data_IF_549781576199
#
_entry.id   IF_549781576199
#
_cell.length_a   1.000
_cell.length_b   1.000
_cell.length_c   1.000
_cell.angle_alpha   90.00
_cell.angle_beta   90.00
_cell.angle_gamma   90.00
#
_symmetry.space_group_name_H-M   'P 1'
#
loop_
_entity.id
_entity.type
_entity.pdbx_description
1 polymer ?
#
# COMPACT_ATOMS: atom_id res chain seq x y z
N UNK A 1 23.75 -17.24 80.43
CA UNK A 1 25.04 -17.18 79.12
C UNK A 1 24.41 -17.94 78.22
N UNK A 2 23.21 -17.26 76.95
CA UNK A 2 23.22 -18.12 75.56
C UNK A 2 23.52 -17.08 74.60
N UNK A 3 23.82 -16.96 73.51
CA UNK A 3 24.01 -16.48 72.66
C UNK A 3 25.25 -16.29 72.28
N UNK A 4 25.54 -16.77 71.29
CA UNK A 4 26.04 -16.37 70.11
C UNK A 4 27.02 -17.36 68.62
N UNK A 5 26.60 -18.15 67.90
CA UNK A 5 27.23 -18.45 67.28
C UNK A 5 26.03 -18.32 65.44
N UNK A 6 26.27 -17.22 64.97
CA UNK A 6 26.15 -16.63 63.50
C UNK A 6 27.34 -17.25 62.82
N UNK A 7 27.34 -18.31 62.46
CA UNK A 7 28.51 -18.46 61.35
C UNK A 7 27.56 -18.01 60.11
N UNK A 8 27.60 -16.95 58.87
CA UNK A 8 28.03 -16.47 58.20
C UNK A 8 28.56 -17.64 56.72
N UNK A 9 27.57 -18.31 56.31
CA UNK A 9 27.84 -19.10 55.26
C UNK A 9 27.91 -18.09 53.93
N UNK A 10 28.98 -17.47 53.48
CA UNK A 10 29.27 -16.64 52.52
C UNK A 10 29.29 -17.85 51.26
N UNK A 11 28.30 -17.74 50.70
CA UNK A 11 27.76 -18.37 48.61
C UNK A 11 28.90 -17.95 48.04
N UNK A 12 29.96 -18.40 47.52
CA UNK A 12 30.78 -17.86 46.40
C UNK A 12 29.42 -17.25 45.07
N UNK A 13 29.56 -15.79 45.05
CA UNK A 13 28.65 -15.44 44.26
C UNK A 13 29.46 -15.94 42.91
N UNK A 14 28.89 -16.89 42.05
CA UNK A 14 29.42 -17.16 40.52
C UNK A 14 29.13 -16.00 40.11
N UNK A 15 29.76 -15.10 40.03
CA UNK A 15 29.74 -14.20 38.92
C UNK A 15 29.81 -14.96 37.26
N UNK A 16 28.71 -15.54 36.62
CA UNK A 16 28.55 -16.07 35.02
C UNK A 16 29.19 -14.70 34.53
N UNK A 17 30.66 -15.00 34.25
CA UNK A 17 30.65 -14.02 32.82
C UNK A 17 29.87 -13.62 31.94
N UNK A 18 30.06 -12.01 31.29
CA UNK A 18 28.54 -11.39 30.72
C UNK A 18 28.99 -12.40 29.35
N UNK A 19 30.50 -12.81 29.21
CA UNK A 19 30.65 -13.82 28.17
C UNK A 19 29.73 -14.74 27.90
N UNK A 20 29.43 -15.72 29.16
CA UNK A 20 28.30 -16.93 29.05
C UNK A 20 27.08 -16.77 28.72
N UNK A 21 26.73 -15.33 29.08
CA UNK A 21 25.13 -14.66 28.82
C UNK A 21 25.30 -14.56 27.25
N UNK A 22 26.14 -14.11 25.64
CA UNK A 22 25.89 -13.97 24.86
C UNK A 22 26.01 -15.26 24.11
N UNK A 23 26.89 -16.19 24.78
CA UNK A 23 26.58 -17.61 23.83
C UNK A 23 25.57 -18.22 24.03
N UNK A 24 24.33 -18.24 24.18
CA UNK A 24 22.77 -18.65 24.75
C UNK A 24 22.02 -18.08 24.12
N UNK A 25 21.99 -16.92 23.52
CA UNK A 25 20.93 -16.11 22.78
C UNK A 25 20.82 -16.78 21.10
N UNK A 26 20.25 -17.65 21.15
CA UNK A 26 19.52 -18.17 20.29
C UNK A 26 18.85 -17.27 19.24
N UNK A 27 19.98 -16.50 18.56
CA UNK A 27 19.57 -15.69 17.56
C UNK A 27 18.19 -15.80 17.03
N UNK A 28 17.10 -15.07 17.43
CA UNK A 28 15.77 -15.35 16.61
C UNK A 28 16.22 -14.67 15.15
N UNK A 29 15.56 -15.70 14.53
CA UNK A 29 15.80 -15.58 13.11
C UNK A 29 14.20 -14.63 12.44
N UNK A 30 14.87 -13.93 11.83
CA UNK A 30 13.41 -12.81 11.60
C UNK A 30 12.78 -13.87 10.51
N UNK A 31 11.71 -13.50 11.30
CA UNK A 31 10.01 -14.20 10.42
C UNK A 31 9.63 -13.03 9.55
N UNK A 32 9.60 -13.84 8.06
CA UNK A 32 8.82 -12.91 7.42
C UNK A 32 7.37 -12.58 6.95
N UNK A 33 7.11 -11.20 6.80
CA UNK A 33 6.13 -10.61 7.31
C UNK A 33 4.59 -11.27 6.92
N UNK A 34 4.29 -12.07 5.82
CA UNK A 34 3.28 -12.85 5.61
C UNK A 34 3.26 -13.67 6.51
N UNK A 35 3.94 -14.18 7.36
CA UNK A 35 4.40 -15.43 8.37
C UNK A 35 3.31 -15.02 9.80
N UNK A 36 3.76 -13.54 9.78
CA UNK A 36 2.91 -13.07 10.91
C UNK A 36 1.64 -13.05 11.06
N UNK A 37 1.15 -14.29 12.24
CA UNK A 37 -0.23 -14.21 12.77
C UNK A 37 -0.07 -14.65 13.97
N UNK A 38 -1.82 -14.67 14.48
CA UNK A 38 -2.05 -15.02 15.84
C UNK A 38 -1.03 -15.21 17.07
N UNK A 39 -0.24 -16.46 16.11
CA UNK A 39 0.81 -17.49 17.56
C UNK A 39 1.81 -16.36 17.91
N UNK A 40 2.01 -15.58 17.31
CA UNK A 40 3.22 -14.36 17.68
C UNK A 40 2.14 -13.41 18.54
N UNK A 41 1.21 -13.58 19.18
CA UNK A 41 0.43 -12.35 19.65
C UNK A 41 1.34 -12.55 21.32
N UNK A 42 1.70 -13.73 21.81
CA UNK A 42 1.96 -14.17 23.22
C UNK A 42 3.72 -14.08 22.89
N UNK A 43 4.13 -14.78 22.07
CA UNK A 43 5.37 -14.82 21.65
C UNK A 43 6.54 -13.89 20.78
N UNK A 44 7.72 -13.59 21.63
CA UNK A 44 8.77 -12.70 21.13
C UNK A 44 8.95 -13.13 19.57
N UNK A 45 8.71 -12.41 18.66
CA UNK A 45 9.27 -12.35 16.99
C UNK A 45 10.67 -11.24 16.93
N UNK A 46 11.00 -11.45 15.88
CA UNK A 46 11.81 -10.47 15.15
C UNK A 46 10.95 -10.32 13.53
N UNK A 47 11.40 -9.17 12.87
CA UNK A 47 10.84 -9.14 11.91
C UNK A 47 12.31 -8.64 11.40
N UNK A 48 11.99 -8.07 9.65
CA UNK A 48 12.87 -7.78 8.93
C UNK A 48 11.71 -7.11 7.69
N UNK A 49 11.96 -5.52 7.42
CA UNK A 49 11.50 -5.27 6.13
C UNK A 49 12.47 -3.78 6.16
N UNK A 50 11.81 -3.30 4.87
CA UNK A 50 12.20 -2.13 4.51
C UNK A 50 11.09 -1.31 5.12
N UNK A 51 11.65 0.71 5.25
CA UNK A 51 10.65 1.42 5.95
C UNK A 51 9.94 2.31 4.25
N UNK A 52 8.86 2.23 4.05
CA UNK A 52 8.25 2.68 3.32
C UNK A 52 7.09 3.95 3.63
N UNK A 53 6.85 4.13 4.83
CA UNK A 53 6.26 5.18 5.45
C UNK A 53 6.44 5.32 7.05
N UNK A 54 6.34 6.59 7.24
CA UNK A 54 7.06 6.67 8.99
C UNK A 54 6.38 7.91 8.62
N UNK A 55 5.43 8.61 9.90
CA UNK A 55 4.80 10.05 10.10
C UNK A 55 4.63 9.63 11.62
N UNK A 56 5.00 10.88 12.38
CA UNK A 56 4.55 10.91 13.57
C UNK A 56 2.90 12.07 14.04
N UNK A 57 2.17 11.67 14.42
CA UNK A 57 1.27 12.11 13.82
C UNK A 57 0.47 12.87 15.32
N UNK A 58 0.21 14.30 16.19
CA UNK A 58 -0.79 14.50 17.24
C UNK A 58 -1.51 14.17 17.10
N UNK A 59 -2.06 14.01 18.02
CA UNK A 59 -3.52 12.88 18.91
C UNK A 59 -4.65 14.42 18.83
N UNK A 60 -5.36 14.62 17.86
CA UNK A 60 -6.56 15.97 18.05
C UNK A 60 -6.81 16.33 19.18
N UNK A 61 -6.96 15.14 19.77
CA UNK A 61 -7.46 15.49 21.33
C UNK A 61 -6.96 15.74 22.66
N UNK A 62 -5.17 15.63 22.01
CA UNK A 62 -4.73 15.83 23.07
C UNK A 62 -3.30 16.23 22.55
N UNK A 63 -3.03 17.62 23.19
CA UNK A 63 -1.71 18.39 22.91
C UNK A 63 -0.28 17.41 23.17
N UNK A 64 -0.39 16.66 24.29
CA UNK A 64 0.66 16.12 24.25
C UNK A 64 1.28 14.62 23.72
N UNK A 65 -0.04 13.89 23.64
CA UNK A 65 -0.29 12.48 22.87
C UNK A 65 0.11 12.35 21.53
N UNK A 66 1.52 11.91 21.01
CA UNK A 66 2.13 11.58 19.75
C UNK A 66 2.07 10.24 19.56
N UNK A 67 1.10 9.78 18.33
CA UNK A 67 1.50 8.55 17.39
C UNK A 67 2.06 8.68 16.33
N UNK A 68 2.69 7.56 16.22
CA UNK A 68 3.76 7.00 15.32
C UNK A 68 2.89 5.84 14.32
N UNK A 69 2.82 6.07 12.89
CA UNK A 69 2.63 5.12 12.11
C UNK A 69 3.45 5.49 11.04
N UNK A 70 4.26 3.72 10.93
CA UNK A 70 4.98 3.56 9.86
C UNK A 70 4.09 2.03 9.03
N UNK A 71 4.65 2.22 7.80
CA UNK A 71 4.59 1.07 7.10
C UNK A 71 5.84 0.12 6.89
N UNK A 72 6.14 -1.11 7.25
CA UNK A 72 7.43 -2.16 6.60
C UNK A 72 6.90 -3.06 5.77
N UNK A 73 7.71 -3.23 4.88
CA UNK A 73 7.74 -4.73 3.88
C UNK A 73 8.50 -5.35 3.60
N UNK A 74 8.47 -6.39 2.94
CA UNK A 74 9.48 -7.44 2.11
C UNK A 74 9.01 -7.74 1.00
N UNK A 75 9.58 -7.96 0.15
CA UNK A 75 9.42 -8.59 -0.71
C UNK A 75 7.73 -9.15 -1.34
N UNK A 76 7.09 -10.02 -0.21
CA UNK A 76 5.75 -10.76 -0.65
C UNK A 76 4.47 -9.90 0.43
N UNK A 77 5.03 -9.14 1.49
CA UNK A 77 4.20 -8.38 2.06
C UNK A 77 4.45 -7.18 2.90
N UNK A 78 3.68 -6.40 3.26
CA UNK A 78 3.84 -5.50 4.22
C UNK A 78 2.73 -5.00 5.78
N UNK A 79 3.74 -4.71 6.75
CA UNK A 79 2.52 -4.65 7.86
C UNK A 79 2.83 -3.54 8.42
N UNK A 80 1.69 -2.54 8.93
CA UNK A 80 1.57 -1.72 9.72
C UNK A 80 2.72 -1.83 11.35
N UNK A 81 3.49 -0.68 11.57
CA UNK A 81 4.23 -0.28 13.25
C UNK A 81 3.88 0.63 13.48
N UNK A 82 3.32 0.89 14.88
CA UNK A 82 2.67 2.06 15.50
C UNK A 82 3.55 1.95 16.81
N UNK A 83 3.59 3.06 17.32
CA UNK A 83 4.04 3.70 18.70
C UNK A 83 2.83 4.56 19.62
N UNK A 84 2.73 4.56 20.54
CA UNK A 84 2.05 5.44 21.53
C UNK A 84 3.16 6.55 22.69
N UNK A 85 4.35 5.94 22.83
CA UNK A 85 5.18 6.30 23.33
C UNK A 85 6.52 6.25 22.69
N UNK A 86 7.80 7.47 23.24
CA UNK A 86 8.54 7.56 22.21
C UNK A 86 8.61 7.38 21.13
N UNK A 87 7.83 7.81 20.64
CA UNK A 87 7.23 8.06 19.02
C UNK A 87 8.38 8.99 18.51
N UNK A 88 8.86 9.70 18.98
CA UNK A 88 9.81 10.60 18.07
C UNK A 88 11.25 9.87 18.22
N UNK A 89 11.78 8.98 19.07
CA UNK A 89 13.34 7.85 19.13
C UNK A 89 12.58 6.99 18.19
N UNK A 90 11.33 6.69 18.12
CA UNK A 90 11.61 5.57 16.92
C UNK A 90 11.29 5.83 16.13
N UNK A 91 11.06 7.12 15.59
CA UNK A 91 10.27 8.04 13.86
C UNK A 91 12.03 8.06 13.73
N UNK A 92 12.85 8.76 14.00
CA UNK A 92 14.08 8.52 13.96
C UNK A 92 15.08 7.26 13.58
N UNK A 93 14.71 6.22 14.01
CA UNK A 93 15.24 4.74 13.74
C UNK A 93 14.24 4.12 12.77
N UNK A 94 13.14 4.68 11.70
CA UNK A 94 12.65 4.37 10.99
C UNK A 94 12.70 4.89 9.98
N UNK A 95 14.57 5.53 9.29
CA UNK A 95 14.51 6.21 7.90
C UNK A 95 13.78 6.01 6.80
N UNK A 96 13.06 6.40 6.32
CA UNK A 96 12.34 5.77 4.89
C UNK A 96 13.48 5.21 3.75
N UNK A 97 13.23 4.45 3.02
CA UNK A 97 13.71 3.72 2.68
C UNK A 97 14.94 2.77 2.88
N UNK A 98 15.12 2.77 4.44
CA UNK A 98 15.72 2.00 4.95
C UNK A 98 15.56 0.46 5.76
N UNK A 99 16.39 -0.37 5.66
CA UNK A 99 16.08 -2.19 6.22
C UNK A 99 16.52 -1.95 7.68
N UNK A 100 15.36 -1.76 8.36
CA UNK A 100 15.00 -2.62 9.54
C UNK A 100 15.00 -3.65 10.18
N UNK A 101 15.37 -3.80 11.55
CA UNK A 101 15.43 -5.45 11.91
C UNK A 101 14.32 -4.70 12.99
N UNK A 102 13.06 -5.61 13.37
CA UNK A 102 12.62 -4.74 15.17
C UNK A 102 12.70 -6.07 15.72
N UNK A 103 12.59 -5.87 16.90
CA UNK A 103 12.37 -6.75 17.93
C UNK A 103 11.94 -6.73 19.03
N UNK A 104 11.25 -7.59 19.38
CA UNK A 104 10.52 -7.34 21.25
C UNK A 104 9.41 -6.80 20.67
N UNK A 105 8.91 -6.01 19.25
CA UNK A 105 7.34 -5.77 18.96
C UNK A 105 6.09 -6.86 19.92
N UNK A 106 4.61 -5.96 20.69
CA UNK A 106 3.45 -6.54 20.21
C UNK A 106 3.03 -6.75 19.00
N UNK A 107 1.87 -8.01 18.92
CA UNK A 107 1.32 -7.73 18.08
C UNK A 107 -0.25 -7.63 18.08
N UNK A 108 -1.28 -6.97 17.33
CA UNK A 108 -2.46 -6.30 17.74
C UNK A 108 -2.69 -6.66 16.18
N UNK A 109 -4.39 -7.51 16.21
CA UNK A 109 -5.37 -7.49 15.24
C UNK A 109 -5.71 -5.69 14.83
N UNK A 110 -5.75 -5.51 13.56
CA UNK A 110 -5.78 -4.56 13.18
C UNK A 110 -7.44 -4.38 13.11
N UNK A 111 -8.14 -3.13 13.16
CA UNK A 111 -9.81 -3.21 13.04
C UNK A 111 -9.87 -2.65 11.14
N UNK A 112 -10.53 -3.36 10.53
CA UNK A 112 -10.36 -3.89 9.66
C UNK A 112 -11.04 -2.33 8.52
N UNK A 113 -11.65 -1.48 9.24
CA UNK A 113 -12.17 -0.20 9.15
C UNK A 113 -11.03 0.98 8.60
N UNK A 114 -9.97 0.70 9.35
CA UNK A 114 -8.81 1.65 9.56
C UNK A 114 -7.24 0.98 9.47
N UNK A 115 -7.70 -0.05 8.54
CA UNK A 115 -6.17 -0.58 7.72
C UNK A 115 -5.43 -0.08 7.10
N UNK A 116 -4.00 0.27 6.78
CA UNK A 116 -2.98 1.00 5.86
C UNK A 116 -2.88 -0.13 4.95
N UNK A 117 -2.75 -1.66 5.62
CA UNK A 117 -2.26 -2.72 4.53
C UNK A 117 -3.06 -3.64 4.53
N UNK A 118 -2.90 -4.51 3.31
CA UNK A 118 -3.71 -5.74 2.86
C UNK A 118 -3.67 -6.92 4.45
N UNK A 119 -2.42 -6.58 5.74
CA UNK A 119 -2.11 -7.04 6.56
C UNK A 119 -3.29 -7.38 7.81
N UNK A 120 -3.26 -8.24 8.17
CA UNK A 120 -4.65 -8.25 9.62
C UNK A 120 -4.08 -8.01 10.81
N UNK A 121 -2.72 -7.80 10.99
CA UNK A 121 -2.06 -7.86 12.37
C UNK A 121 -1.32 -6.41 12.06
N UNK A 122 -0.78 -5.61 12.94
CA UNK A 122 0.12 -4.74 13.25
C UNK A 122 0.97 -4.85 14.68
N UNK A 123 1.90 -4.29 14.68
CA UNK A 123 3.05 -4.23 15.33
C UNK A 123 3.01 -3.01 16.01
N UNK A 124 2.90 -2.95 17.66
CA UNK A 124 3.00 -2.24 18.34
C UNK A 124 4.44 -2.27 18.85
N UNK A 125 5.06 -0.87 18.80
CA UNK A 125 6.59 -0.72 19.49
C UNK A 125 5.98 -0.38 21.23
N UNK A 126 6.74 -1.31 21.72
CA UNK A 126 6.91 -0.76 22.76
C UNK A 126 8.39 -0.40 23.76
N UNK A 127 8.07 0.24 25.16
CA UNK A 127 9.14 0.60 25.57
C UNK A 127 10.58 -0.40 25.20
N UNK A 128 10.50 -1.92 24.86
CA UNK A 128 11.59 -2.62 25.37
C UNK A 128 11.91 -3.03 23.69
N UNK A 129 11.05 -2.60 22.50
CA UNK A 129 11.23 -2.65 21.51
C UNK A 129 13.07 -2.36 20.89
N UNK A 130 13.07 -2.87 20.15
CA UNK A 130 14.72 -3.02 19.51
C UNK A 130 14.58 -2.44 18.04
N UNK A 131 14.73 -1.65 17.65
CA UNK A 131 14.83 -1.33 16.29
C UNK A 131 16.38 -0.82 15.73
N UNK A 132 17.13 -1.98 15.30
CA UNK A 132 18.48 -2.03 14.14
C UNK A 132 18.22 -1.76 12.57
N UNK A 133 19.14 -0.81 12.24
CA UNK A 133 19.28 -0.57 11.02
C UNK A 133 20.23 -1.47 10.44
N UNK A 134 19.73 -1.82 9.57
CA UNK A 134 20.69 -2.56 8.53
C UNK A 134 21.18 -2.58 7.11
N UNK A 135 22.48 -2.33 7.10
CA UNK A 135 23.46 -1.69 5.96
C UNK A 135 22.96 -1.94 4.59
N UNK A 136 22.47 -1.04 4.09
CA UNK A 136 21.83 -1.22 2.37
C UNK A 136 22.38 -2.14 1.68
N UNK A 137 23.27 -2.07 1.61
CA UNK A 137 24.97 -2.60 0.73
C UNK A 137 24.65 -4.21 1.44
N UNK A 138 24.57 -4.52 2.44
CA UNK A 138 24.30 -6.14 2.82
C UNK A 138 23.18 -6.65 2.33
N UNK A 139 21.85 -5.66 2.03
CA UNK A 139 20.78 -6.38 1.92
C UNK A 139 20.56 -6.59 0.43
N UNK A 140 19.79 -7.72 -0.01
CA UNK A 140 19.29 -8.27 -1.53
C UNK A 140 18.27 -7.68 -1.28
N UNK A 141 18.49 -7.08 -2.70
CA UNK A 141 17.12 -5.94 -3.12
C UNK A 141 16.15 -6.40 -3.38
N UNK A 142 16.20 -7.95 -4.25
CA UNK A 142 14.85 -9.12 -4.55
C UNK A 142 13.92 -9.55 -3.08
N UNK A 143 15.07 -9.50 -1.90
CA UNK A 143 13.82 -9.98 -0.65
C UNK A 143 13.18 -8.91 -0.47
N UNK A 144 13.81 -7.20 -0.46
CA UNK A 144 13.42 -5.65 -0.04
C UNK A 144 13.80 -4.77 -1.10
N UNK A 145 12.87 -4.91 -2.35
CA UNK A 145 12.26 -3.71 -3.07
C UNK A 145 12.83 -2.62 -2.32
N UNK A 146 12.91 -1.52 -3.68
CA UNK A 146 12.74 -0.51 -3.13
C UNK A 146 11.41 0.25 -2.47
N UNK A 147 10.68 -0.18 -3.94
CA UNK A 147 9.09 0.27 -4.05
C UNK A 147 8.31 -1.00 -4.33
N UNK A 148 6.88 -0.84 -3.68
CA UNK A 148 6.02 -2.03 -4.37
C UNK A 148 5.08 -1.37 -4.66
N UNK A 149 4.96 -1.18 -6.15
CA UNK A 149 3.96 -0.44 -7.23
C UNK A 149 2.90 -1.33 -6.97
N UNK A 150 1.33 -1.11 -6.75
CA UNK A 150 0.30 -2.07 -7.13
C UNK A 150 -0.39 -1.44 -8.61
N UNK A 151 -0.78 -2.96 -8.80
CA UNK A 151 -1.28 -2.76 -10.40
C UNK A 151 -2.54 -2.33 -10.70
N UNK A 152 -3.25 -2.42 -11.89
CA UNK A 152 -4.76 -1.80 -11.97
C UNK A 152 -5.74 -2.70 -11.49
N UNK A 153 -5.01 -4.51 -11.69
CA UNK A 153 -6.00 -5.28 -11.05
C UNK A 153 -5.74 -4.99 -9.86
N UNK A 154 -4.97 -4.57 -8.69
CA UNK A 154 -4.89 -4.70 -7.25
C UNK A 154 -5.86 -3.58 -6.68
N UNK A 155 -5.71 -2.75 -7.48
CA UNK A 155 -6.62 -1.39 -7.16
C UNK A 155 -7.96 -1.36 -7.02
N UNK A 156 -8.75 -1.95 -7.57
CA UNK A 156 -10.04 -2.27 -7.83
C UNK A 156 -10.18 -3.06 -6.54
N UNK A 157 -9.32 -3.87 -6.42
CA UNK A 157 -9.90 -4.77 -4.81
C UNK A 157 -9.03 -4.15 -3.79
N UNK A 158 -8.73 -3.05 -3.51
CA UNK A 158 -8.08 -2.43 -1.99
C UNK A 158 -9.42 -1.64 -1.31
N UNK A 159 -8.80 -1.69 -0.41
CA UNK A 159 -10.32 -1.00 0.83
C UNK A 159 -9.45 0.41 1.38
N UNK A 160 -10.47 1.00 0.83
CA UNK A 160 -10.20 2.61 1.64
C UNK A 160 -9.35 2.64 2.92
N UNK A 161 -8.41 3.61 2.87
CA UNK A 161 -7.36 4.33 3.76
C UNK A 161 -6.39 3.82 3.32
N UNK A 162 -5.88 2.64 2.70
CA UNK A 162 -4.60 2.15 2.42
C UNK A 162 -3.73 2.88 2.05
N UNK A 163 -2.46 2.52 1.91
CA UNK A 163 -1.40 3.69 1.73
C UNK A 163 -0.43 2.58 0.92
N UNK A 164 -0.43 3.08 -0.44
CA UNK A 164 -0.06 2.05 -1.88
C UNK A 164 0.87 2.83 -2.45
N UNK A 165 1.92 2.83 -3.29
CA UNK A 165 2.70 2.93 -4.54
C UNK A 165 1.89 2.72 -5.69
N UNK A 166 2.22 3.60 -6.53
CA UNK A 166 1.19 3.86 -7.83
C UNK A 166 2.29 4.05 -8.99
N UNK A 167 2.30 3.37 -9.96
CA UNK A 167 3.12 3.95 -11.46
C UNK A 167 1.90 4.07 -12.34
N UNK A 168 1.46 5.06 -13.49
CA UNK A 168 0.71 5.06 -14.20
C UNK A 168 0.87 6.54 -15.06
N UNK A 169 1.08 6.42 -16.23
CA UNK A 169 0.50 7.46 -17.36
C UNK A 169 -0.41 8.42 -17.23
N UNK A 170 -0.13 9.95 -17.18
CA UNK A 170 -1.13 11.00 -16.71
C UNK A 170 -2.08 11.19 -18.29
N UNK A 171 -2.86 10.94 -18.30
CA UNK A 171 -4.02 10.85 -19.20
C UNK A 171 -4.53 12.35 -19.15
N UNK A 172 -4.88 12.59 -18.30
CA UNK A 172 -5.61 14.09 -18.25
C UNK A 172 -5.38 14.58 -17.07
N UNK A 173 -4.86 15.95 -17.07
CA UNK A 173 -4.77 16.92 -16.03
C UNK A 173 -5.83 18.43 -16.14
N UNK A 174 -6.92 18.39 -14.89
CA UNK A 174 -7.49 19.41 -14.74
C UNK A 174 -6.90 21.09 -14.93
N UNK A 175 -7.29 21.69 -15.40
CA UNK A 175 -6.69 23.08 -15.76
C UNK A 175 -6.99 23.81 -14.21
N UNK A 176 -7.87 23.55 -14.12
CA UNK A 176 -8.91 24.07 -12.87
C UNK A 176 -8.69 23.27 -11.55
N UNK A 177 -8.29 24.65 -10.34
CA UNK A 177 -8.06 23.96 -9.41
C UNK A 177 -9.68 24.29 -8.27
N UNK A 178 -10.25 23.22 -7.35
CA UNK A 178 -11.06 23.33 -7.17
C UNK A 178 -11.11 23.24 -5.37
N UNK A 179 -11.92 23.54 -3.81
CA UNK A 179 -11.77 23.21 -3.06
C UNK A 179 -12.43 21.88 -2.63
N UNK A 180 -11.51 21.05 -1.85
CA UNK A 180 -12.77 20.17 -1.20
C UNK A 180 -13.58 20.25 0.14
N UNK A 181 -14.58 20.13 0.63
CA UNK A 181 -15.41 19.77 1.80
C UNK A 181 -14.48 20.52 2.62
N UNK A 182 -12.96 20.14 2.94
CA UNK A 182 -11.91 20.84 3.96
C UNK A 182 -11.56 22.05 3.66
N UNK A 183 -12.26 22.63 2.83
CA UNK A 183 -11.69 23.84 2.20
C UNK A 183 -10.06 23.65 2.00
N UNK A 184 -9.49 22.64 1.38
CA UNK A 184 -8.00 22.46 0.91
C UNK A 184 -8.41 22.50 -0.84
N UNK A 185 -7.11 23.93 -1.47
CA UNK A 185 -7.07 23.28 -2.55
C UNK A 185 -6.94 21.74 -2.82
N UNK A 186 -7.31 21.47 -4.32
CA UNK A 186 -7.14 20.59 -4.91
C UNK A 186 -7.19 20.46 -6.23
N UNK A 187 -6.92 19.65 -7.29
CA UNK A 187 -5.95 19.61 -8.40
C UNK A 187 -6.28 18.15 -8.75
N UNK A 188 -7.34 17.89 -10.07
CA UNK A 188 -7.39 16.51 -10.51
C UNK A 188 -6.64 16.21 -11.88
N UNK A 189 -6.60 14.46 -11.40
CA UNK A 189 -5.87 14.15 -12.85
C UNK A 189 -6.39 12.94 -12.93
N UNK A 190 -6.26 12.10 -14.19
CA UNK A 190 -6.46 11.07 -14.72
C UNK A 190 -5.43 10.40 -14.83
N UNK A 191 -5.13 9.34 -14.64
CA UNK A 191 -3.84 8.31 -14.91
C UNK A 191 -4.53 7.02 -15.07
N UNK A 192 -3.69 6.69 -15.79
CA UNK A 192 -3.84 5.14 -16.96
C UNK A 192 -3.22 4.33 -15.59
N UNK A 193 -3.06 3.39 -14.97
CA UNK A 193 -2.34 2.29 -14.20
C UNK A 193 -2.82 0.83 -15.25
N UNK A 194 -1.48 0.37 -15.75
CA UNK A 194 -1.73 -0.53 -16.56
C UNK A 194 -2.99 -0.12 -18.04
N UNK A 195 -4.15 -1.16 -17.50
CA UNK A 195 -5.70 -0.32 -18.40
C UNK A 195 -6.53 0.08 -17.61
N UNK A 196 -6.42 0.17 -16.19
CA UNK A 196 -7.45 0.89 -15.45
C UNK A 196 -6.91 2.59 -15.21
N UNK A 197 -7.92 3.21 -15.76
CA UNK A 197 -8.42 4.60 -15.23
C UNK A 197 -8.48 4.53 -13.89
N UNK A 198 -7.97 6.01 -13.29
CA UNK A 198 -7.90 6.45 -11.98
C UNK A 198 -8.08 7.92 -11.64
N UNK A 199 -9.01 8.55 -11.14
CA UNK A 199 -8.34 9.69 -10.70
C UNK A 199 -7.48 10.16 -9.78
N UNK A 200 -6.58 10.95 -9.66
CA UNK A 200 -5.82 11.29 -8.46
C UNK A 200 -5.64 13.13 -8.47
N UNK A 201 -6.07 12.72 -7.06
CA UNK A 201 -6.47 14.44 -6.22
C UNK A 201 -4.67 14.82 -5.67
N UNK A 202 -4.44 15.77 -6.46
CA UNK A 202 -3.67 16.20 -5.78
C UNK A 202 -3.91 17.51 -4.49
N UNK A 203 -3.20 17.88 -3.52
CA UNK A 203 -2.76 18.51 -2.46
C UNK A 203 -2.16 19.24 -1.75
N UNK A 204 -2.48 20.25 -0.98
CA UNK A 204 -0.78 21.40 -0.74
C UNK A 204 -0.01 21.52 -1.53
N UNK A 205 1.45 21.40 -1.45
CA UNK A 205 2.37 21.90 -2.62
C UNK A 205 2.18 21.05 -4.44
N UNK A 206 1.22 19.87 -4.10
CA UNK A 206 1.32 19.07 -5.18
C UNK A 206 0.66 19.55 -6.27
N UNK A 207 -0.52 20.50 -5.86
CA UNK A 207 -1.13 21.25 -6.51
C UNK A 207 -0.94 22.16 -7.40
N UNK A 208 0.05 22.76 -7.41
CA UNK A 208 1.00 23.50 -8.01
C UNK A 208 2.42 22.88 -9.16
N UNK A 209 2.36 21.91 -9.07
CA UNK A 209 3.49 21.31 -9.38
C UNK A 209 3.26 20.77 -11.58
N UNK A 210 3.68 21.23 -12.08
CA UNK A 210 3.35 21.01 -13.80
C UNK A 210 3.63 19.29 -14.14
N UNK A 211 2.50 18.31 -14.30
CA UNK A 211 2.42 17.56 -14.69
C UNK A 211 1.54 17.62 -15.79
N UNK A 212 2.47 16.44 -17.27
CA UNK A 212 1.84 16.96 -18.57
C UNK A 212 1.08 15.88 -18.70
N UNK A 213 0.25 15.74 -19.57
CA UNK A 213 -0.76 14.66 -20.04
C UNK A 213 0.72 14.16 -21.40
N UNK A 214 0.12 12.02 -20.97
CA UNK A 214 1.21 11.36 -21.45
C UNK A 214 2.87 10.98 -20.29
N UNK A 215 2.78 12.33 -19.43
CA UNK A 215 3.74 11.56 -18.72
C UNK A 215 3.67 10.70 -17.78
N UNK A 216 4.64 10.26 -17.50
CA UNK A 216 4.65 8.64 -16.37
C UNK A 216 4.35 9.41 -14.91
N UNK A 217 4.24 8.84 -14.37
CA UNK A 217 3.72 9.47 -12.62
C UNK A 217 4.15 8.17 -12.06
N UNK A 218 5.17 8.56 -10.83
CA UNK A 218 5.29 7.51 -9.66
C UNK A 218 5.08 8.34 -8.53
N UNK A 219 3.98 7.71 -8.23
CA UNK A 219 3.23 8.29 -7.05
C UNK A 219 3.44 7.17 -6.09
N UNK A 220 4.24 7.75 -4.76
CA UNK A 220 4.66 7.21 -3.62
C UNK A 220 3.32 7.14 -2.62
N UNK A 221 3.71 6.75 -1.59
CA UNK A 221 3.12 6.96 -0.06
C UNK A 221 1.59 7.83 -0.30
N UNK A 222 0.91 7.35 -1.67
CA UNK A 222 -0.65 7.62 -1.68
C UNK A 222 -1.77 7.00 -1.09
N UNK A 223 -2.99 7.79 -0.79
CA UNK A 223 -3.55 6.85 -0.42
C UNK A 223 -5.05 6.73 -0.99
N UNK A 224 -5.12 5.05 -1.37
CA UNK A 224 -6.25 4.82 -1.56
C UNK A 224 -7.48 5.17 -0.87
N UNK A 225 -8.83 5.75 -1.58
CA UNK A 225 -10.02 6.36 -1.60
C UNK A 225 -11.12 5.44 -2.30
N UNK A 226 -11.82 4.24 -1.51
CA UNK A 226 -13.32 3.62 -2.72
C UNK A 226 -14.57 4.91 -1.84
N UNK A 227 -14.75 5.43 -1.95
CA UNK A 227 -16.26 6.34 -1.46
C UNK A 227 -17.65 5.84 -2.13
N UNK A 228 -18.77 4.96 -2.08
CA UNK A 228 -19.50 4.76 -2.61
C UNK A 228 -19.51 4.70 -4.25
N UNK A 229 -18.15 3.90 -4.53
CA UNK A 229 -17.92 3.20 -5.63
C UNK A 229 -17.28 4.39 -6.66
N UNK A 230 -16.83 5.62 -5.72
CA UNK A 230 -16.03 6.73 -6.66
C UNK A 230 -14.49 6.20 -5.94
N UNK A 231 -13.79 6.04 -6.65
CA UNK A 231 -12.12 5.45 -6.20
C UNK A 231 -11.18 6.25 -7.10
N UNK A 232 -10.28 6.67 -6.09
CA UNK A 232 -9.27 7.94 -6.15
C UNK A 232 -8.36 7.85 -5.49
N UNK A 233 -6.96 8.21 -6.13
CA UNK A 233 -6.33 8.22 -5.53
C UNK A 233 -5.80 9.73 -4.82
N UNK A 234 -5.79 10.05 -3.65
CA UNK A 234 -5.31 10.70 -2.52
C UNK A 234 -3.91 11.09 -2.40
N UNK A 235 -3.17 12.30 -3.11
CA UNK A 235 -1.76 12.93 -2.65
C UNK A 235 -1.95 14.07 -1.84
N UNK A 236 -1.28 13.95 -0.63
CA UNK A 236 -0.86 14.75 0.21
C UNK A 236 0.24 15.16 0.66
N UNK A 237 0.32 15.47 1.72
CA UNK A 237 1.67 16.27 1.72
C UNK A 237 2.77 15.01 2.48
N UNK A 238 2.32 14.02 2.89
CA UNK A 238 3.43 12.69 2.93
C UNK A 238 3.66 11.78 1.83
N UNK A 239 3.07 12.58 0.64
CA UNK A 239 3.21 11.70 -0.60
C UNK A 239 4.44 12.25 -1.34
N UNK A 240 5.02 11.11 -2.09
CA UNK A 240 5.96 12.11 -3.30
C UNK A 240 5.62 11.61 -4.72
N UNK A 241 5.68 12.78 -5.71
CA UNK A 241 5.25 12.28 -6.72
C UNK A 241 6.97 12.62 -7.17
N UNK A 242 7.09 11.31 -8.36
CA UNK A 242 8.07 11.38 -9.24
C UNK A 242 7.77 12.05 -10.64
N UNK A 243 7.71 13.02 -11.80
CA UNK A 243 7.29 12.38 -12.94
C UNK A 243 8.53 12.48 -13.83
N UNK A 244 8.31 11.63 -14.43
CA UNK A 244 9.62 11.42 -15.80
C UNK A 244 8.87 11.34 -17.01
N UNK A 245 9.20 12.96 -17.24
CA UNK A 245 8.88 13.59 -18.69
C UNK A 245 9.78 12.33 -19.77
N UNK A 246 8.98 11.60 -20.86
CA UNK A 246 9.71 11.54 -21.75
C UNK A 246 9.98 12.56 -22.79
N UNK A 247 10.54 13.42 -22.26
CA UNK A 247 11.45 14.22 -23.16
C UNK A 247 12.51 12.86 -23.99
N UNK A 248 12.59 12.78 -25.38
CA UNK A 248 13.52 11.91 -26.21
C UNK A 248 14.59 11.89 -25.76
N UNK A 249 15.13 10.89 -25.81
CA UNK A 249 16.54 10.44 -25.67
C UNK A 249 17.49 10.76 -24.51
N UNK A 250 17.80 9.32 -24.09
CA UNK A 250 19.68 9.75 -23.37
C UNK A 250 20.16 9.82 -21.99
N UNK A 251 18.60 9.78 -21.16
CA UNK A 251 18.99 10.19 -19.26
C UNK A 251 18.35 9.38 -18.45
N UNK A 252 18.01 8.26 -18.53
CA UNK A 252 17.32 7.22 -17.22
C UNK A 252 19.07 6.85 -16.63
N UNK A 253 19.08 6.70 -15.13
CA UNK A 253 19.62 5.76 -14.45
C UNK A 253 19.38 4.55 -14.38
N UNK A 254 20.71 4.15 -14.79
CA UNK A 254 20.89 2.47 -15.16
C UNK A 254 20.09 1.88 -13.81
N UNK A 255 20.30 2.40 -12.88
CA UNK A 255 18.83 1.18 -11.10
C UNK A 255 17.76 1.76 -11.87
N UNK A 256 17.15 2.61 -12.23
CA UNK A 256 15.55 2.78 -12.43
C UNK A 256 15.18 1.97 -13.37
N UNK A 257 16.07 1.93 -14.58
CA UNK A 257 16.27 1.04 -15.79
C UNK A 257 16.05 -0.17 -15.51
N UNK A 258 16.60 -0.87 -14.77
CA UNK A 258 16.86 -2.04 -14.26
C UNK A 258 15.68 -2.61 -12.98
N UNK A 259 14.93 -1.65 -12.28
CA UNK A 259 14.19 -1.52 -11.61
C UNK A 259 12.68 -1.51 -12.06
N UNK A 260 12.42 -1.04 -13.61
CA UNK A 260 11.18 -0.90 -14.37
C UNK A 260 11.37 -2.40 -15.23
N UNK A 261 12.84 -2.61 -15.80
CA UNK A 261 12.93 -4.12 -16.27
C UNK A 261 12.29 -5.61 -15.10
N UNK A 262 12.88 -5.05 -14.03
CA UNK A 262 12.78 -6.20 -13.03
C UNK A 262 10.93 -5.82 -12.41
N UNK A 263 10.25 -4.89 -12.43
CA UNK A 263 8.87 -4.82 -12.73
C UNK A 263 8.12 -5.44 -13.22
N UNK A 264 8.58 -5.28 -15.25
CA UNK A 264 8.34 -5.79 -16.01
C UNK A 264 8.19 -7.08 -15.76
N UNK A 265 9.15 -7.84 -15.69
CA UNK A 265 9.11 -9.08 -15.28
C UNK A 265 8.50 -10.18 -14.62
N UNK A 266 8.42 -9.24 -13.19
CA UNK A 266 8.03 -10.13 -12.39
C UNK A 266 6.11 -9.81 -12.59
N UNK A 267 5.83 -8.97 -13.09
CA UNK A 267 4.38 -8.69 -13.46
C UNK A 267 4.12 -9.92 -14.46
N UNK A 268 5.12 -10.37 -15.34
CA UNK A 268 4.98 -11.28 -16.71
C UNK A 268 5.02 -13.04 -15.92
N UNK A 269 5.91 -13.47 -14.80
CA UNK A 269 6.09 -14.25 -14.16
C UNK A 269 4.82 -14.63 -13.47
N UNK A 270 4.00 -13.76 -12.89
CA UNK A 270 2.98 -13.78 -12.33
C UNK A 270 1.45 -14.73 -12.47
N UNK A 271 1.68 -15.16 -14.20
CA UNK A 271 0.65 -15.82 -14.76
C UNK A 271 0.92 -17.44 -14.48
N UNK A 272 0.36 -18.36 -13.18
CA UNK A 272 0.57 -19.13 -12.48
C UNK A 272 -0.78 -20.39 -13.26
N UNK A 273 -0.50 -20.97 -14.62
CA UNK A 273 -1.56 -21.81 -15.09
C UNK A 273 -1.60 -23.01 -13.87
N UNK A 274 -3.21 -22.43 -13.84
CA UNK A 274 -3.79 -24.02 -13.14
C UNK A 274 -3.17 -25.30 -13.72
N UNK A 275 -2.81 -26.24 -12.91
CA UNK A 275 -3.01 -27.25 -13.51
C UNK A 275 -4.27 -28.05 -13.73
N UNK A 276 -4.43 -28.86 -15.00
CA UNK A 276 -5.89 -29.51 -15.21
C UNK A 276 -6.15 -30.11 -14.40
N UNK A 277 -7.37 -30.23 -13.67
CA UNK A 277 -7.93 -31.24 -12.70
C UNK A 277 -8.37 -32.44 -13.18
N UNK A 278 -8.29 -34.01 -13.92
CA UNK A 278 -8.91 -34.98 -14.54
C UNK A 278 -9.95 -35.23 -13.66
N UNK A 279 -11.31 -35.40 -14.09
CA UNK A 279 -12.31 -36.22 -12.84
C UNK A 279 -12.41 -37.27 -13.04
N UNK A 280 -11.60 -37.84 -11.72
CA UNK A 280 -12.11 -38.73 -11.15
C UNK A 280 -13.28 -39.71 -10.66
N UNK A 281 -14.13 -40.29 -11.62
CA UNK A 281 -15.29 -41.03 -11.53
C UNK A 281 -14.99 -42.37 -10.33
N UNK A 282 -15.81 -41.60 -8.74
CA UNK A 282 -15.93 -42.57 -7.84
C UNK A 282 -17.29 -43.58 -8.03
N UNK A 283 -17.30 -44.49 -7.84
CA UNK A 283 -18.38 -45.69 -8.02
C UNK A 283 -19.02 -45.74 -6.80
N UNK A 284 -20.10 -45.90 -6.33
CA UNK A 284 -21.08 -45.50 -5.44
C UNK A 284 -21.08 -47.19 -5.37
N UNK A 285 -20.67 -47.65 -4.50
CA UNK A 285 -21.31 -49.16 -3.26
C UNK A 285 -22.39 -49.11 -2.84
N UNK A 286 -23.52 -49.22 -2.56
CA UNK A 286 -24.89 -49.60 -2.23
C UNK A 286 -24.27 -50.77 -0.63
N UNK A 287 -24.85 -50.35 0.16
CA UNK A 287 -24.68 -50.98 1.18
C UNK A 287 -26.35 -50.60 2.19
N UNK A 288 -27.49 -51.34 1.98
CA UNK A 288 -28.80 -51.55 2.74
C UNK A 288 -28.22 -51.78 3.84
N UNK A 289 -28.96 -50.80 4.77
CA UNK A 289 -29.89 -51.47 6.06
C UNK A 289 -31.20 -50.61 5.88
N UNK A 290 -32.00 -50.87 6.89
CA UNK A 290 -33.49 -50.89 6.92
C UNK A 290 -33.79 -50.86 8.74
N UNK A 291 -34.97 -49.46 8.14
CA UNK A 291 -35.98 -49.50 9.63
C UNK A 291 -35.63 -48.45 10.28
N UNK A 292 -35.90 -47.22 10.76
CA UNK A 292 -37.84 -47.75 11.27
C UNK A 292 -37.93 -45.97 10.92
N UNK A 293 -39.63 -45.77 10.84
CA UNK A 293 -40.15 -44.62 10.73
C UNK A 293 -40.49 -44.09 12.16
N UNK A 294 -40.25 -42.91 12.38
CA UNK A 294 -41.00 -41.94 13.64
C UNK A 294 -40.89 -40.70 13.16
N UNK A 295 -42.20 -39.89 12.95
CA UNK A 295 -42.55 -38.54 13.26
C UNK A 295 -43.16 -38.45 14.41
N UNK A 296 -42.76 -37.33 15.29
CA UNK A 296 -43.37 -36.17 14.98
C UNK A 296 -42.90 -35.13 16.04
N UNK A 297 -43.36 -33.84 15.47
CA UNK A 297 -43.51 -32.96 16.68
C UNK A 297 -42.59 -31.23 16.49
N UNK A 298 -43.02 -30.69 15.75
CA UNK A 298 -42.38 -29.09 16.24
C UNK A 298 -42.74 -28.95 17.67
N UNK A 299 -41.57 -28.08 18.08
CA UNK A 299 -41.69 -26.89 19.10
C UNK A 299 -40.81 -25.62 19.03
N UNK A 300 -41.64 -24.43 18.71
CA UNK A 300 -40.89 -23.46 19.47
C UNK A 300 -40.76 -23.34 20.82
N UNK A 301 -39.66 -22.34 21.10
CA UNK A 301 -39.69 -21.64 22.32
C UNK A 301 -38.29 -21.09 22.12
N UNK A 302 -38.84 -19.40 22.33
CA UNK A 302 -38.76 -18.43 22.92
C UNK A 302 -38.02 -18.90 24.62
N UNK A 303 -36.58 -18.09 24.43
CA UNK A 303 -36.51 -17.31 26.06
C UNK A 303 -35.55 -16.86 25.99
N UNK A 304 -36.01 -15.50 26.11
CA UNK A 304 -35.39 -13.94 26.72
C UNK A 304 -34.54 -14.12 27.80
N UNK A 305 -33.47 -13.96 27.95
CA UNK A 305 -32.93 -13.73 29.42
C UNK A 305 -32.58 -12.52 29.53
N UNK A 306 -33.10 -11.55 30.29
CA UNK A 306 -32.81 -10.09 31.09
C UNK A 306 -32.34 -10.76 32.03
N UNK A 307 -30.57 -10.16 32.11
CA UNK A 307 -30.27 -9.86 33.72
C UNK A 307 -30.04 -8.18 33.79
N UNK A 308 -30.62 -7.86 34.68
CA UNK A 308 -30.74 -6.13 35.56
C UNK A 308 -29.21 -6.72 36.28
N UNK A 309 -28.54 -5.28 36.47
CA UNK A 309 -28.24 -4.70 37.55
C UNK A 309 -28.52 -3.35 38.23
N UNK A 310 -29.13 -3.17 38.91
CA UNK A 310 -29.68 -1.95 39.80
C UNK A 310 -28.54 -0.94 40.13
N UNK A 311 -28.79 0.35 39.57
CA UNK A 311 -28.52 1.64 40.11
C UNK A 311 -28.05 1.80 41.53
N UNK A 312 -27.17 2.67 41.54
CA UNK A 312 -26.97 3.37 42.54
C UNK A 312 -26.76 4.97 42.28
N UNK A 313 -27.76 5.70 42.50
CA UNK A 313 -28.64 7.19 42.84
C UNK A 313 -27.14 7.67 43.52
N UNK A 314 -26.97 9.01 43.23
CA UNK A 314 -27.60 10.06 43.44
C UNK A 314 -27.23 11.70 42.32
N UNK A 315 -28.26 12.49 42.22
CA UNK A 315 -27.81 13.70 42.03
C UNK A 315 -27.50 14.86 41.77
N UNK A 316 -27.02 15.43 40.80
CA UNK A 316 -27.40 16.59 40.83
C UNK A 316 -28.09 18.06 39.57
N UNK A 317 -29.17 18.00 39.56
CA UNK A 317 -29.67 18.49 38.74
C UNK A 317 -29.44 20.16 38.34
N UNK A 318 -28.94 20.87 37.40
CA UNK A 318 -28.92 22.16 37.01
C UNK A 318 -29.39 22.13 35.49
N UNK A 319 -29.78 23.96 35.33
CA UNK A 319 -30.97 24.11 34.91
C UNK A 319 -30.27 24.53 33.36
N UNK A 320 -31.24 24.66 32.29
CA UNK A 320 -30.47 25.22 30.81
C UNK A 320 -31.15 26.84 31.68
N UNK A 321 -30.63 27.06 30.20
CA UNK A 321 -31.46 28.03 29.57
C UNK A 321 -31.05 28.37 28.18
N UNK A 322 -31.99 28.15 27.30
CA UNK A 322 -32.38 28.02 26.21
C UNK A 322 -32.01 29.88 25.53
N UNK A 323 -31.09 30.20 24.47
CA UNK A 323 -31.60 31.37 23.84
C UNK A 323 -31.15 31.23 22.13
N UNK A 324 -31.86 31.87 21.78
CA UNK A 324 -32.85 31.59 20.14
C UNK A 324 -31.73 32.89 19.81
N UNK A 325 -30.84 33.01 18.83
CA UNK A 325 -29.98 33.58 18.09
C UNK A 325 -29.63 33.30 16.70
N UNK A 326 -30.32 34.65 16.39
CA UNK A 326 -30.92 34.98 14.99
C UNK A 326 -29.63 34.64 14.11
N UNK A 327 -29.50 34.25 12.63
CA UNK A 327 -29.13 34.23 11.48
C UNK A 327 -28.83 35.92 11.23
N UNK A 328 -27.83 36.40 10.72
CA UNK A 328 -27.86 37.43 9.92
C UNK A 328 -27.88 37.01 8.51
N UNK A 329 -28.53 37.58 7.77
CA UNK A 329 -28.34 37.60 6.01
C UNK A 329 -27.32 38.46 5.54
N UNK A 330 -26.48 38.45 5.40
CA UNK A 330 -25.55 39.49 4.36
C UNK A 330 -25.93 38.93 2.62
N UNK A 331 -26.51 40.48 2.61
CA UNK A 331 -26.95 40.24 0.59
C UNK A 331 -25.43 41.14 0.48
N UNK A 332 -24.88 40.29 -0.55
CA UNK A 332 -24.19 40.16 -1.45
C UNK A 332 -24.38 41.44 -2.95
N UNK A 333 -23.76 42.53 -2.84
CA UNK A 333 -23.71 43.52 -3.61
C UNK A 333 -23.46 42.67 -5.12
N UNK A 334 -24.10 42.37 -6.20
CA UNK A 334 -23.18 41.82 -7.77
C UNK A 334 -23.18 43.21 -8.16
N UNK A 335 -21.83 42.99 -8.80
CA UNK A 335 -21.50 44.22 -9.56
C UNK A 335 -21.14 43.36 -11.17
N UNK A 336 -21.54 43.71 -11.89
CA UNK A 336 -21.74 43.97 -13.45
C UNK A 336 -20.32 44.06 -13.72
N UNK A 337 -20.14 42.75 -14.77
CA UNK A 337 -18.86 42.66 -15.41
C UNK A 337 -18.98 42.54 -16.94
N UNK A 338 -18.90 43.60 -17.75
CA UNK A 338 -19.27 43.55 -18.92
C UNK A 338 -18.05 42.80 -19.33
N UNK A 339 -18.30 41.84 -19.81
CA UNK A 339 -17.71 40.57 -20.80
C UNK A 339 -17.52 41.07 -22.53
N UNK A 340 -16.18 41.52 -22.55
CA UNK A 340 -16.31 42.01 -24.41
C UNK A 340 -15.69 40.78 -25.09
N UNK A 341 -16.21 40.37 -25.84
CA UNK A 341 -16.38 39.00 -26.94
C UNK A 341 -14.85 39.24 -27.75
N UNK A 342 -13.88 38.58 -27.50
CA UNK A 342 -12.53 38.77 -28.14
C UNK A 342 -12.53 37.57 -29.21
N UNK A 343 -13.15 37.27 -30.56
CA UNK A 343 -13.33 36.09 -31.46
C UNK A 343 -11.39 35.77 -31.90
N UNK A 344 -11.21 34.48 -31.61
CA UNK A 344 -10.41 33.92 -31.75
C UNK A 344 -10.10 33.39 -33.20
N UNK A 345 -9.04 34.19 -34.01
CA UNK A 345 -8.27 34.17 -34.64
C UNK A 345 -7.77 32.83 -34.93
N UNK A 346 -8.41 31.81 -36.03
CA UNK A 346 -7.98 30.02 -36.22
C UNK A 346 -6.60 30.34 -37.40
N UNK A 347 -5.69 29.40 -36.94
CA UNK A 347 -3.98 29.73 -37.91
C UNK A 347 -4.48 28.32 -39.27
N UNK A 348 -4.31 28.73 -39.96
CA UNK A 348 -3.75 27.74 -41.20
C UNK A 348 -3.33 26.42 -40.95
N UNK A 349 -3.83 25.57 -41.55
CA UNK A 349 -2.97 23.95 -41.86
C UNK A 349 -2.24 24.03 -42.93
N UNK A 350 -1.17 23.45 -42.37
CA UNK A 350 0.17 23.55 -43.00
C UNK A 350 0.46 21.75 -43.56
N UNK A 351 0.77 21.61 -44.79
CA UNK A 351 1.08 19.95 -45.77
C UNK A 351 1.28 19.44 -44.60
N UNK A 352 1.09 18.00 -45.27
CA UNK A 352 1.47 16.53 -44.97
C UNK A 352 3.02 16.43 -45.14
N UNK A 353 3.56 15.98 -43.86
CA UNK A 353 4.39 14.81 -43.75
C UNK A 353 3.98 13.38 -44.38
N UNK A 354 4.67 12.81 -45.29
CA UNK A 354 4.51 11.38 -45.77
C UNK A 354 4.41 10.54 -44.62
N UNK A 355 3.15 9.99 -43.85
CA UNK A 355 2.96 8.64 -43.37
C UNK A 355 3.33 7.64 -43.97
N UNK A 356 4.29 6.98 -43.28
CA UNK A 356 4.32 5.21 -44.01
C UNK A 356 3.41 4.46 -43.19
N UNK A 357 3.08 4.36 -44.82
CA UNK A 357 1.69 3.98 -45.53
C UNK A 357 1.40 2.50 -44.44
N UNK A 358 0.14 2.82 -44.17
CA UNK A 358 0.03 1.77 -42.56
C UNK A 358 -0.13 -0.09 -43.11
N UNK A 359 -0.25 -0.36 -44.72
CA UNK A 359 -0.01 -1.44 -45.14
C UNK A 359 0.97 -1.74 -45.29
N UNK A 360 2.29 -1.17 -45.37
CA UNK A 360 3.13 -1.76 -44.91
C UNK A 360 3.66 -2.30 -43.40
N UNK A 361 3.34 -2.13 -42.92
CA UNK A 361 3.49 -2.01 -41.41
C UNK A 361 2.21 -3.41 -41.59
N UNK A 362 0.81 -3.79 -41.69
CA UNK A 362 -0.06 -4.20 -41.71
C UNK A 362 0.17 -5.50 -42.09
N UNK A 363 1.59 -5.81 -43.41
CA UNK A 363 1.52 -6.96 -44.45
C UNK A 363 3.04 -7.14 -43.63
N UNK A 364 3.57 -6.87 -42.65
CA UNK A 364 4.64 -6.81 -42.16
C UNK A 364 4.49 -7.73 -40.45
N UNK A 365 3.15 -7.60 -39.80
CA UNK A 365 2.50 -8.44 -38.90
C UNK A 365 1.78 -9.19 -39.15
N UNK A 366 1.21 -9.16 -40.38
CA UNK A 366 0.63 -10.53 -40.55
C UNK A 366 1.90 -11.32 -41.16
N UNK A 367 2.77 -11.28 -41.98
CA UNK A 367 4.18 -12.18 -41.80
C UNK A 367 4.59 -12.78 -40.50
N UNK A 368 4.82 -12.19 -39.74
CA UNK A 368 5.34 -12.23 -38.14
C UNK A 368 4.12 -13.22 -37.85
N UNK A 369 2.60 -13.14 -37.90
CA UNK A 369 1.74 -13.89 -37.36
C UNK A 369 1.37 -15.07 -37.84
N UNK A 370 2.20 -15.37 -39.23
CA UNK A 370 1.95 -16.53 -39.48
C UNK A 370 3.14 -17.58 -39.69
N UNK A 371 4.55 -16.57 -38.79
CA UNK A 371 5.46 -17.59 -38.83
C UNK A 371 5.55 -17.95 -37.25
N UNK A 372 4.41 -17.94 -36.55
CA UNK A 372 4.56 -17.92 -35.20
C UNK A 372 3.91 -19.45 -34.99
N UNK A 373 4.04 -20.27 -34.97
CA UNK A 373 3.39 -21.56 -34.96
C UNK A 373 3.59 -22.72 -33.57
N UNK A 374 2.84 -22.57 -32.51
CA UNK A 374 3.27 -23.18 -31.14
C UNK A 374 4.51 -23.18 -30.45
N UNK A 375 5.54 -23.06 -31.00
CA UNK A 375 6.65 -23.54 -30.44
C UNK A 375 7.71 -22.05 -29.90
N UNK A 376 7.34 -22.08 -28.18
CA UNK A 376 7.50 -20.56 -27.59
C UNK A 376 9.22 -20.30 -27.75
N UNK A 377 10.21 -20.92 -28.21
CA UNK A 377 11.65 -20.96 -28.72
C UNK A 377 11.54 -20.50 -29.96
N UNK A 378 11.00 -20.90 -30.90
CA UNK A 378 10.77 -20.23 -32.38
C UNK A 378 9.93 -18.81 -32.27
N UNK A 379 9.31 -18.69 -31.56
CA UNK A 379 8.60 -17.25 -31.23
C UNK A 379 9.75 -16.51 -31.36
N UNK A 380 10.47 -16.51 -30.27
CA UNK A 380 11.71 -16.05 -29.21
C UNK A 380 12.46 -15.87 -30.27
N UNK A 381 13.23 -16.89 -30.94
CA UNK A 381 14.33 -16.83 -32.23
C UNK A 381 13.73 -15.59 -33.07
N UNK A 382 12.09 -15.94 -33.70
CA UNK A 382 11.70 -14.94 -34.68
C UNK A 382 11.33 -13.51 -34.31
N UNK A 383 11.27 -12.97 -32.99
CA UNK A 383 11.20 -11.81 -32.50
C UNK A 383 12.48 -11.61 -32.54
N UNK A 384 13.89 -11.70 -32.25
CA UNK A 384 14.43 -11.35 -32.20
C UNK A 384 15.84 -10.94 -33.61
N UNK A 385 14.67 -12.15 -34.56
CA UNK A 385 15.58 -11.53 -36.11
C UNK A 385 14.39 -10.61 -36.58
N UNK A 386 13.23 -10.02 -36.10
CA UNK A 386 12.52 -9.11 -36.72
C UNK A 386 12.94 -8.03 -36.25
N UNK A 387 13.62 -7.54 -34.93
CA UNK A 387 14.20 -6.71 -34.56
C UNK A 387 15.33 -6.62 -35.20
N UNK A 388 16.61 -7.42 -35.36
CA UNK A 388 17.71 -7.24 -36.14
C UNK A 388 17.51 -6.58 -37.19
N UNK A 389 16.31 -6.98 -38.13
CA UNK A 389 16.36 -6.49 -39.50
C UNK A 389 16.06 -4.91 -39.31
N UNK A 390 14.65 -4.64 -38.52
CA UNK A 390 14.34 -3.63 -38.64
C UNK A 390 15.54 -2.74 -38.28
N UNK A 391 16.87 -3.16 -37.31
CA UNK A 391 17.62 -2.43 -37.12
C UNK A 391 18.73 -1.52 -38.14
N UNK A 392 18.44 -2.51 -39.10
CA UNK A 392 19.97 -3.15 -40.15
C UNK A 392 19.27 -1.95 -41.35
N UNK A 393 17.75 -2.11 -41.63
CA UNK A 393 17.31 -0.40 -42.53
C UNK A 393 17.77 0.79 -41.91
N UNK A 394 18.08 0.90 -40.86
CA UNK A 394 18.53 2.25 -40.40
C UNK A 394 19.51 2.64 -40.06
N UNK A 395 20.59 2.07 -40.81
CA UNK A 395 21.75 2.04 -41.14
C UNK A 395 21.99 2.54 -42.51
N UNK A 396 21.15 2.34 -43.08
CA UNK A 396 21.65 2.25 -45.17
C UNK A 396 20.75 3.75 -45.52
N UNK A 397 19.76 4.35 -44.37
CA UNK A 397 19.35 5.90 -44.89
C UNK A 397 20.67 6.85 -44.50
#
# INVERSE_FOLDING_TARGET
MLWDLRRSYEYPFISLSDESRSRLQNKMQPVKIKNINKSYMKKPFVVKGRVKFCEVLQNKNSTEHFHLNAIIFDNISEIEVVAFKNCQTFAEKLPKDSVVMIEHGALREVNKDYKKTKHKYQIILQEKSLITLIDNDTVNISDFPLHKYTSGADLLTLTTGMIIDVIGVCTHIDSEKTFNSQQQLIRKANISVDSVQIEVRFSGDKVDEIYNEGTTLYLHIVKYINYSGFIYLSVGDSSFVQCNTQQSSNGMDTKQLQQLETVKKFCQDSTVELPDQKPSISSITQSNNKSTIESPEQRLSTSSVTQSYKNLVDESIDERPSTSGSTPSNKRKTHDFKVEEVSPKIPKKTESDEAFSDVRFANMVINFMQKVNNNKRVVQLSILEFISNMLKEDEDN
#
